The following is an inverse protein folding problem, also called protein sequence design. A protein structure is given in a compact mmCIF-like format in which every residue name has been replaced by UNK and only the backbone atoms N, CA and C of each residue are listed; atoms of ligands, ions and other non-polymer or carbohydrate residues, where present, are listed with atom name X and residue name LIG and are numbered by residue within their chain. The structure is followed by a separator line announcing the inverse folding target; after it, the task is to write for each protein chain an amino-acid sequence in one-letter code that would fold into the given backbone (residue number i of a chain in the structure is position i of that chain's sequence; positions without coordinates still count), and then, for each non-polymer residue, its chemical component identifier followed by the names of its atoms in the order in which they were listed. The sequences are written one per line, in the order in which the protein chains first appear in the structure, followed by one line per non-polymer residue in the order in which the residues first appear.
data_IF_774057685312
#
_entry.id   IF_774057685312
#
_cell.length_a   1.000
_cell.length_b   1.000
_cell.length_c   1.000
_cell.angle_alpha   90.00
_cell.angle_beta   90.00
_cell.angle_gamma   90.00
#
_symmetry.space_group_name_H-M   'P 1'
#
loop_
_entity.id
_entity.type
_entity.pdbx_description
1 polymer ?
#
# COMPACT_ATOMS: atom_id res chain seq x y z
N UNK A 1 -30.70 50.83 25.19
CA UNK A 1 -31.73 50.58 24.41
C UNK A 1 -31.37 49.41 23.52
N UNK A 2 -32.00 48.72 23.30
CA UNK A 2 -32.21 47.68 22.54
C UNK A 2 -32.09 48.16 20.86
N UNK A 3 -31.10 47.63 19.63
CA UNK A 3 -31.61 47.69 18.14
C UNK A 3 -32.48 46.95 17.97
N UNK A 4 -33.15 46.23 18.27
CA UNK A 4 -34.37 45.32 18.27
C UNK A 4 -35.55 46.18 18.64
N UNK A 5 -35.33 47.47 19.13
CA UNK A 5 -36.78 47.93 19.12
C UNK A 5 -37.30 48.93 18.05
N UNK A 6 -36.32 49.48 17.39
CA UNK A 6 -36.45 50.32 16.17
C UNK A 6 -36.58 49.77 14.74
N UNK A 7 -36.63 47.94 15.16
CA UNK A 7 -37.58 47.27 13.89
C UNK A 7 -38.69 47.50 13.32
N UNK A 8 -39.28 47.45 12.63
CA UNK A 8 -40.45 47.35 12.35
C UNK A 8 -40.90 45.99 12.16
N UNK A 9 -42.36 45.31 12.53
CA UNK A 9 -42.84 44.22 12.40
C UNK A 9 -42.44 43.32 11.89
N UNK A 10 -42.58 43.94 10.53
CA UNK A 10 -41.61 42.69 9.46
C UNK A 10 -40.24 42.27 9.52
N UNK A 11 -39.60 43.29 9.73
CA UNK A 11 -38.13 43.70 9.96
C UNK A 11 -38.02 42.49 11.30
N UNK A 12 -38.54 42.73 12.39
CA UNK A 12 -38.53 41.36 13.18
C UNK A 12 -38.84 39.77 12.77
N UNK A 13 -40.00 39.46 12.04
CA UNK A 13 -40.23 38.57 11.33
C UNK A 13 -39.08 37.84 10.76
N UNK A 14 -39.01 38.45 9.89
CA UNK A 14 -37.33 38.70 8.80
C UNK A 14 -36.51 37.83 9.63
N UNK A 15 -36.03 38.71 10.62
CA UNK A 15 -34.92 38.62 11.47
C UNK A 15 -34.97 36.99 12.02
N UNK A 16 -36.16 36.53 12.46
CA UNK A 16 -36.21 35.37 13.50
C UNK A 16 -36.88 33.84 12.11
N UNK A 17 -36.36 34.40 10.96
CA UNK A 17 -36.29 32.99 10.00
C UNK A 17 -34.81 33.30 9.26
N UNK A 18 -34.59 34.13 9.12
CA UNK A 18 -32.54 34.31 8.43
C UNK A 18 -32.19 34.34 9.75
N UNK A 19 -32.07 34.15 10.75
CA UNK A 19 -30.76 33.71 11.34
C UNK A 19 -30.18 32.53 11.71
N UNK A 20 -32.12 31.61 12.52
CA UNK A 20 -31.63 30.12 12.29
C UNK A 20 -31.41 29.06 10.57
N UNK A 21 -31.70 30.19 9.48
CA UNK A 21 -31.84 29.66 8.36
C UNK A 21 -30.19 30.04 8.22
N UNK A 22 -29.70 30.97 8.30
CA UNK A 22 -28.06 31.05 8.62
C UNK A 22 -27.13 30.35 8.80
N UNK A 23 -27.77 29.72 10.65
CA UNK A 23 -27.18 29.05 11.22
C UNK A 23 -26.89 27.44 10.90
N UNK A 24 -28.48 26.96 9.92
CA UNK A 24 -28.37 26.08 9.21
C UNK A 24 -27.83 25.32 8.06
N UNK A 25 -27.68 26.37 7.25
CA UNK A 25 -26.90 26.55 6.21
C UNK A 25 -25.08 26.30 6.60
N UNK A 26 -24.76 27.12 7.53
CA UNK A 26 -23.30 26.96 8.07
C UNK A 26 -22.96 25.50 8.68
N UNK A 27 -24.09 25.43 9.79
CA UNK A 27 -23.87 23.68 10.30
C UNK A 27 -23.89 22.60 9.01
N UNK A 28 -24.83 22.57 7.73
CA UNK A 28 -24.61 21.95 6.91
C UNK A 28 -23.57 21.82 5.97
N UNK A 29 -23.02 23.17 6.09
CA UNK A 29 -21.67 23.87 5.38
C UNK A 29 -20.15 23.31 5.96
N UNK A 30 -20.52 22.78 7.16
CA UNK A 30 -19.41 22.33 8.14
C UNK A 30 -19.61 20.74 8.11
N UNK A 31 -20.69 20.02 8.55
CA UNK A 31 -20.75 18.84 8.39
C UNK A 31 -20.26 17.95 6.90
N UNK A 32 -20.35 18.69 5.44
CA UNK A 32 -19.87 18.16 4.41
C UNK A 32 -18.41 18.71 4.28
N UNK A 33 -18.10 19.60 4.88
CA UNK A 33 -16.49 19.64 5.12
C UNK A 33 -15.90 18.62 5.41
N UNK A 34 -16.23 18.59 6.73
CA UNK A 34 -15.60 17.49 8.03
C UNK A 34 -15.82 15.72 7.33
N UNK A 35 -16.93 15.42 6.82
CA UNK A 35 -17.23 14.33 6.22
C UNK A 35 -16.41 14.04 4.42
N UNK A 36 -15.75 15.43 4.09
CA UNK A 36 -14.92 15.26 2.63
C UNK A 36 -13.83 14.93 3.77
N UNK A 37 -12.81 15.93 4.63
CA UNK A 37 -11.83 15.63 5.04
C UNK A 37 -11.56 13.78 5.53
N UNK A 38 -12.71 13.70 5.97
CA UNK A 38 -12.87 11.71 6.55
C UNK A 38 -12.44 11.23 5.59
N UNK A 39 -13.32 11.03 4.40
CA UNK A 39 -13.53 10.49 3.17
C UNK A 39 -12.04 10.29 2.59
N UNK A 40 -11.23 11.57 2.51
CA UNK A 40 -9.80 11.56 1.93
C UNK A 40 -9.17 10.28 2.96
N UNK A 41 -8.93 10.49 4.56
CA UNK A 41 -8.17 10.20 4.89
C UNK A 41 -8.59 8.43 4.93
N UNK A 42 -9.68 8.16 4.85
CA UNK A 42 -10.08 6.57 5.06
C UNK A 42 -9.79 6.33 3.64
N UNK A 43 -9.37 7.24 2.42
CA UNK A 43 -9.12 6.60 0.99
C UNK A 43 -7.40 6.14 1.40
N UNK A 44 -6.49 7.23 2.04
CA UNK A 44 -5.22 7.50 1.91
C UNK A 44 -5.21 6.44 2.73
N UNK A 45 -5.62 5.32 4.01
CA UNK A 45 -5.31 4.27 4.91
C UNK A 45 -5.66 3.01 4.20
N UNK A 46 -6.62 3.15 2.86
CA UNK A 46 -6.79 1.65 2.57
C UNK A 46 -6.43 1.78 1.37
N UNK A 47 -5.32 2.65 0.92
CA UNK A 47 -4.40 2.55 -0.27
C UNK A 47 -3.03 1.83 0.66
N UNK A 48 -2.68 2.18 1.49
CA UNK A 48 -1.23 1.96 2.40
C UNK A 48 -1.86 0.55 3.10
N UNK A 49 -2.97 0.12 3.43
CA UNK A 49 -3.87 -1.53 3.75
C UNK A 49 -3.68 -2.51 2.90
N UNK A 50 -3.60 -1.94 1.34
CA UNK A 50 -3.72 -2.66 0.17
C UNK A 50 -2.29 -3.30 -0.26
N UNK A 51 -1.32 -2.02 -0.38
CA UNK A 51 -0.54 -1.83 -0.48
C UNK A 51 0.63 -3.17 0.33
N UNK A 52 0.40 -2.77 2.06
CA UNK A 52 0.97 -3.72 2.96
C UNK A 52 0.83 -5.30 2.64
N UNK A 53 -0.86 -5.67 2.42
CA UNK A 53 -1.51 -6.74 1.89
C UNK A 53 -0.62 -7.27 0.94
N UNK A 54 -0.17 -6.44 -0.33
CA UNK A 54 0.29 -6.92 -1.59
C UNK A 54 1.69 -7.27 -0.79
N UNK A 55 2.70 -6.13 -0.36
CA UNK A 55 3.77 -6.60 0.38
C UNK A 55 4.06 -7.68 1.50
N UNK A 56 2.87 -8.22 1.87
CA UNK A 56 3.34 -9.48 2.65
C UNK A 56 2.95 -10.85 1.97
N UNK A 57 1.97 -10.73 1.06
CA UNK A 57 1.98 -11.98 -0.05
C UNK A 57 2.91 -12.27 -0.73
N UNK A 58 3.84 -10.83 -1.07
CA UNK A 58 5.13 -11.37 -1.99
C UNK A 58 6.26 -12.45 -1.45
N UNK A 59 6.40 -11.14 -0.35
CA UNK A 59 7.39 -11.62 0.79
C UNK A 59 7.22 -13.10 1.32
N UNK A 60 6.17 -13.50 1.74
CA UNK A 60 5.48 -15.06 2.09
C UNK A 60 5.99 -15.73 1.35
N UNK A 61 5.92 -15.69 -0.44
CA UNK A 61 5.96 -16.29 -1.16
C UNK A 61 7.77 -16.56 -1.88
N UNK A 62 8.23 -15.27 -1.66
CA UNK A 62 9.91 -15.05 -1.65
C UNK A 62 10.44 -15.82 -0.24
N UNK A 63 9.97 -15.86 0.89
CA UNK A 63 10.53 -16.63 2.12
C UNK A 63 9.80 -18.02 1.56
N UNK A 64 8.91 -18.61 1.24
CA UNK A 64 9.15 -20.13 0.58
C UNK A 64 10.11 -20.49 -0.50
N UNK A 65 10.48 -19.33 -1.64
CA UNK A 65 11.53 -19.35 -2.53
C UNK A 65 12.43 -19.82 -1.83
N UNK A 66 12.98 -18.81 -0.87
CA UNK A 66 13.95 -19.02 -0.04
C UNK A 66 14.48 -20.39 0.83
N UNK A 67 13.43 -20.99 1.10
CA UNK A 67 13.90 -22.12 1.78
C UNK A 67 13.69 -23.13 0.92
N UNK A 68 12.97 -23.42 0.18
CA UNK A 68 13.00 -24.46 -1.28
C UNK A 68 14.56 -23.87 -2.13
N UNK A 69 14.72 -22.84 -2.47
CA UNK A 69 16.38 -22.82 -2.68
C UNK A 69 17.74 -23.51 -1.97
N UNK A 70 17.05 -23.13 -0.56
CA UNK A 70 18.26 -23.63 0.49
C UNK A 70 18.53 -24.85 0.50
N UNK A 71 17.06 -25.66 0.58
CA UNK A 71 16.78 -27.35 0.15
C UNK A 71 17.68 -27.80 -1.26
N UNK A 72 17.75 -26.81 -1.68
CA UNK A 72 18.18 -27.51 -3.39
C UNK A 72 19.34 -27.41 -3.38
N UNK A 73 20.07 -26.29 -3.25
CA UNK A 73 21.74 -25.65 -2.90
C UNK A 73 22.05 -26.72 -1.91
N UNK A 74 22.11 -26.90 -0.68
CA UNK A 74 22.04 -28.00 0.31
C UNK A 74 22.32 -29.13 0.08
N UNK A 75 21.21 -29.89 -0.69
CA UNK A 75 21.18 -31.14 -1.12
C UNK A 75 22.01 -31.52 -3.11
N UNK A 76 22.47 -30.70 -3.51
CA UNK A 76 23.52 -30.35 -4.79
C UNK A 76 22.32 -30.59 -6.18
N UNK A 77 21.12 -30.27 -5.57
CA UNK A 77 19.81 -30.45 -6.65
C UNK A 77 19.38 -31.59 -7.03
N UNK A 78 20.13 -32.58 -5.98
CA UNK A 78 19.28 -33.62 -5.13
C UNK A 78 17.49 -33.67 -4.54
N UNK A 79 17.51 -32.53 -4.39
CA UNK A 79 15.76 -32.07 -3.41
C UNK A 79 15.62 -30.76 -4.22
N UNK A 80 13.84 -31.19 -4.34
CA UNK A 80 13.32 -29.85 -4.32
C UNK A 80 13.36 -29.03 -6.35
N UNK A 81 13.56 -30.50 -6.63
CA UNK A 81 14.21 -29.75 -8.37
C UNK A 81 12.67 -29.95 -9.06
N UNK A 82 11.93 -30.17 -8.72
CA UNK A 82 10.33 -30.26 -8.77
C UNK A 82 9.92 -29.04 -8.57
N UNK A 83 9.42 -28.56 -7.07
CA UNK A 83 8.83 -28.09 -6.47
C UNK A 83 9.39 -26.99 -6.44
N UNK A 84 10.80 -26.67 -6.82
CA UNK A 84 11.16 -25.25 -6.95
C UNK A 84 11.09 -24.71 -7.80
N UNK A 85 10.75 -24.74 -9.04
CA UNK A 85 10.24 -24.13 -10.41
C UNK A 85 8.91 -23.72 -10.12
N UNK A 86 8.25 -24.60 -9.35
CA UNK A 86 6.36 -24.59 -8.98
C UNK A 86 6.51 -22.75 -8.47
N UNK A 87 7.14 -23.21 -7.12
CA UNK A 87 7.24 -22.04 -6.14
C UNK A 87 7.75 -21.04 -6.87
N UNK A 88 8.90 -20.79 -7.91
CA UNK A 88 8.88 -19.79 -8.63
C UNK A 88 7.42 -18.98 -9.37
N UNK A 89 7.11 -19.75 -10.18
CA UNK A 89 5.91 -19.42 -10.68
C UNK A 89 4.76 -18.50 -9.69
N UNK A 90 4.61 -19.60 -8.78
CA UNK A 90 4.19 -18.59 -7.40
C UNK A 90 4.52 -17.22 -7.34
N UNK A 91 5.86 -16.86 -6.76
CA UNK A 91 6.47 -15.91 -6.36
C UNK A 91 6.42 -14.53 -7.76
N UNK A 92 6.29 -15.54 -8.94
CA UNK A 92 6.53 -14.26 -10.28
C UNK A 92 4.66 -13.96 -9.97
N UNK A 93 3.66 -14.73 -10.30
CA UNK A 93 2.48 -14.29 -10.02
C UNK A 93 1.98 -13.03 -8.74
N UNK A 94 2.76 -13.14 -7.73
CA UNK A 94 3.01 -12.25 -6.57
C UNK A 94 3.80 -10.67 -7.09
N UNK A 95 5.23 -11.11 -7.87
CA UNK A 95 5.47 -10.07 -7.85
C UNK A 95 4.53 -9.15 -9.26
N UNK A 96 3.91 -10.10 -10.38
CA UNK A 96 3.44 -8.81 -11.20
C UNK A 96 2.31 -8.02 -10.31
N UNK A 97 1.59 -8.97 -9.48
CA UNK A 97 0.00 -8.44 -8.94
C UNK A 97 0.84 -7.48 -8.07
N UNK A 98 1.75 -7.27 -7.74
CA UNK A 98 2.44 -6.20 -6.51
C UNK A 98 2.67 -5.09 -7.22
N UNK A 99 3.32 -5.47 -8.70
CA UNK A 99 4.07 -3.71 -9.98
C UNK A 99 2.78 -3.38 -10.31
N UNK A 100 1.57 -4.35 -10.69
CA UNK A 100 0.43 -3.83 -11.28
C UNK A 100 -0.04 -3.14 -9.89
N UNK A 101 -0.14 -2.68 -9.04
CA UNK A 101 -0.70 -2.61 -7.39
C UNK A 101 0.02 -1.18 -7.62
N UNK A 102 1.13 -0.97 -7.50
CA UNK A 102 2.54 -0.36 -7.85
C UNK A 102 1.81 1.16 -9.05
N UNK A 103 1.56 0.49 -9.88
CA UNK A 103 1.41 1.18 -11.61
C UNK A 103 0.32 1.95 -11.40
N UNK A 104 -1.10 1.64 -10.17
CA UNK A 104 -2.16 2.00 -9.76
C UNK A 104 -2.24 2.86 -8.69
N UNK A 105 -1.01 3.02 -7.98
CA UNK A 105 -0.99 4.00 -6.78
C UNK A 105 -0.13 5.02 -6.74
N UNK A 106 -1.09 5.93 -6.21
CA UNK A 106 -0.48 7.06 -6.32
C UNK A 106 0.38 7.47 -5.02
N UNK A 107 1.64 7.64 -4.90
CA UNK A 107 2.53 7.90 -3.46
C UNK A 107 2.93 9.00 -3.49
N UNK A 108 2.65 9.79 -4.11
CA UNK A 108 3.43 11.32 -4.29
C UNK A 108 3.29 12.25 -3.03
N UNK A 109 1.83 11.49 -1.90
CA UNK A 109 1.67 11.93 -0.77
C UNK A 109 2.64 10.93 0.17
N UNK A 110 3.15 10.23 0.17
CA UNK A 110 4.07 9.11 0.82
C UNK A 110 5.73 8.90 0.33
N UNK A 111 6.52 10.15 0.78
CA UNK A 111 7.34 10.22 -0.32
C UNK A 111 8.69 8.97 0.62
N UNK A 112 7.96 8.28 1.80
CA UNK A 112 9.49 7.20 2.35
C UNK A 112 8.59 5.74 2.02
N UNK A 113 7.52 5.85 1.59
CA UNK A 113 7.26 4.76 1.37
C UNK A 113 7.62 4.49 -0.18
N UNK A 114 7.51 5.50 -0.93
CA UNK A 114 7.96 5.70 -2.03
C UNK A 114 9.21 5.30 -2.25
N UNK A 115 10.25 5.52 -1.35
CA UNK A 115 11.58 5.53 -1.11
C UNK A 115 11.99 3.83 -1.30
N UNK A 116 11.14 2.83 0.08
CA UNK A 116 11.27 1.64 0.18
C UNK A 116 10.54 1.01 -0.28
N UNK A 117 9.94 1.38 -1.38
CA UNK A 117 9.72 0.31 -2.28
C UNK A 117 10.31 0.32 -3.53
N UNK A 118 10.80 1.52 -4.43
CA UNK A 118 12.45 2.11 -4.75
C UNK A 118 13.25 1.01 -4.76
N UNK A 119 13.89 0.88 -3.63
CA UNK A 119 14.70 0.10 -3.05
C UNK A 119 14.56 -1.54 -3.36
N UNK A 120 13.49 -1.14 -2.64
CA UNK A 120 12.89 -3.31 -3.25
C UNK A 120 12.67 -3.91 -3.97
N UNK A 121 12.10 -3.02 -4.92
CA UNK A 121 12.46 -2.97 -6.73
C UNK A 121 13.35 -3.01 -7.89
N UNK A 122 14.66 -2.43 -7.21
CA UNK A 122 15.53 -2.03 -7.37
C UNK A 122 16.43 -3.91 -6.92
N UNK A 123 16.38 -4.36 -5.49
CA UNK A 123 16.52 -5.63 -5.60
C UNK A 123 15.72 -6.44 -5.92
N UNK A 124 14.63 -6.15 -6.73
CA UNK A 124 14.21 -7.87 -7.30
C UNK A 124 14.41 -7.39 -8.54
N UNK A 125 15.02 -6.97 -9.29
CA UNK A 125 15.35 -6.83 -10.45
C UNK A 125 16.59 -8.28 -10.74
N UNK A 126 17.18 -8.53 -9.41
CA UNK A 126 18.50 -9.16 -9.22
C UNK A 126 17.86 -10.74 -9.26
N UNK A 127 16.54 -10.99 -8.87
CA UNK A 127 16.39 -12.17 -8.71
C UNK A 127 16.36 -13.34 -9.98
N UNK A 128 16.31 -12.80 -10.75
CA UNK A 128 16.14 -13.59 -12.03
C UNK A 128 17.68 -14.24 -11.69
N UNK A 129 18.90 -13.25 -11.96
CA UNK A 129 20.59 -13.79 -11.63
C UNK A 129 20.32 -14.72 -10.96
N UNK A 130 20.20 -14.41 -9.31
CA UNK A 130 20.22 -15.09 -8.19
C UNK A 130 19.93 -16.52 -8.58
N UNK A 131 18.22 -16.64 -9.00
CA UNK A 131 17.28 -17.57 -9.74
C UNK A 131 18.75 -18.44 -10.50
N UNK A 132 19.32 -18.03 -11.29
CA UNK A 132 19.65 -18.46 -12.41
C UNK A 132 21.05 -18.84 -11.60
N UNK A 133 21.35 -18.69 -10.93
CA UNK A 133 22.88 -18.85 -10.34
C UNK A 133 22.48 -20.13 -9.00
N UNK A 134 21.26 -20.19 -8.47
CA UNK A 134 20.76 -21.11 -7.78
C UNK A 134 20.50 -22.82 -8.49
N UNK A 135 20.08 -22.08 -9.51
CA UNK A 135 19.64 -23.25 -10.59
C UNK A 135 20.96 -24.09 -11.39
N UNK A 136 22.14 -23.26 -11.50
CA UNK A 136 23.05 -23.55 -11.87
C UNK A 136 24.12 -24.25 -10.87
N UNK A 137 23.48 -24.56 -9.65
CA UNK A 137 24.53 -24.63 -8.67
C UNK A 137 25.96 -23.97 -8.46
N UNK A 138 25.92 -22.50 -8.86
CA UNK A 138 26.67 -21.62 -9.09
C UNK A 138 26.89 -20.63 -8.04
N UNK A 139 26.00 -20.63 -7.08
CA UNK A 139 25.60 -20.02 -6.30
C UNK A 139 25.60 -20.43 -4.85
N UNK A 140 26.51 -19.97 -3.88
CA UNK A 140 26.95 -20.63 -2.46
C UNK A 140 25.13 -20.30 -1.58
N UNK A 141 25.24 -21.19 -0.96
CA UNK A 141 23.89 -21.26 -0.30
C UNK A 141 23.84 -19.96 1.16
N UNK A 142 25.34 -19.66 1.54
CA UNK A 142 24.79 -17.56 2.53
C UNK A 142 24.68 -16.91 1.51
N UNK A 143 24.98 -16.68 0.15
CA UNK A 143 24.44 -15.71 -0.50
C UNK A 143 23.34 -15.69 -0.70
N UNK A 144 23.21 -17.06 -0.95
CA UNK A 144 21.68 -16.73 -2.00
C UNK A 144 20.24 -16.29 -0.70
N UNK A 145 20.69 -16.99 0.63
CA UNK A 145 20.09 -16.96 1.38
C UNK A 145 19.92 -15.27 1.80
N UNK A 146 21.51 -14.48 1.80
CA UNK A 146 21.41 -13.49 2.41
C UNK A 146 20.34 -11.87 1.45
N UNK A 147 20.22 -12.50 -0.20
CA UNK A 147 19.19 -12.00 -1.06
C UNK A 147 18.00 -12.26 -0.68
N UNK A 148 17.13 -13.02 -0.39
CA UNK A 148 16.02 -13.44 0.08
C UNK A 148 16.03 -12.66 1.12
N UNK A 149 16.50 -12.23 2.13
CA UNK A 149 16.54 -12.02 3.71
C UNK A 149 16.63 -10.82 3.55
N UNK A 150 17.37 -9.98 2.68
CA UNK A 150 17.68 -8.52 2.16
C UNK A 150 16.09 -7.97 1.26
N UNK A 151 15.57 -8.73 0.84
CA UNK A 151 14.59 -7.84 0.15
C UNK A 151 13.48 -8.18 1.03
#
# INVERSE_FOLDING_TARGET
MSLLSRLSVKGKLLLMITVPLIALVYLLAEDVRVRSVQKSEMQAISVLVNLARHNSLLAHELQKERGLSAGFLGSQGASFSETLPQQRRVSDDQLQAWEALLDQTDLSGYPKVAAVIATAQADLQRLADVRSGVAGLALDLPDALAFYTGI
#
